data_IF_087490094135
#
_entry.id   IF_087490094135
#
_cell.length_a   1.000
_cell.length_b   1.000
_cell.length_c   1.000
_cell.angle_alpha   90.00
_cell.angle_beta   90.00
_cell.angle_gamma   90.00
#
_symmetry.space_group_name_H-M   'P 1'
#
loop_
_entity.id
_entity.type
_entity.pdbx_description
1 polymer ?
#
# COMPACT_ATOMS: atom_id res chain seq x y z
N UNK A 1 -1.88 28.57 9.62
CA UNK A 1 -2.60 28.40 8.51
C UNK A 1 -3.12 26.59 9.39
N UNK A 2 -4.38 26.53 8.94
CA UNK A 2 -5.69 25.71 9.54
C UNK A 2 -5.93 24.67 8.06
N UNK A 3 -5.74 24.70 7.38
CA UNK A 3 -6.54 24.02 6.35
C UNK A 3 -5.68 22.47 6.39
N UNK A 4 -4.14 22.44 6.67
CA UNK A 4 -3.37 21.11 6.58
C UNK A 4 -3.62 20.54 7.80
N UNK A 5 -4.22 21.10 9.29
CA UNK A 5 -4.31 20.27 10.16
C UNK A 5 -6.12 19.41 9.97
N UNK A 6 -6.82 19.89 9.25
CA UNK A 6 -8.04 19.00 9.14
C UNK A 6 -8.25 18.11 8.30
N UNK A 7 -7.12 18.53 7.07
CA UNK A 7 -6.65 17.07 6.23
C UNK A 7 -5.80 15.75 6.83
N UNK A 8 -5.14 16.17 8.14
CA UNK A 8 -4.71 15.08 8.79
C UNK A 8 -5.49 13.97 9.54
N UNK A 9 -6.50 14.90 10.01
CA UNK A 9 -7.18 14.51 11.00
C UNK A 9 -8.66 13.66 10.58
N UNK A 10 -8.92 13.97 9.03
CA UNK A 10 -10.13 13.64 8.38
C UNK A 10 -9.60 12.18 8.18
N UNK A 11 -8.14 12.49 7.23
CA UNK A 11 -7.23 11.15 7.13
C UNK A 11 -7.51 9.79 8.25
N UNK A 12 -7.20 10.55 9.48
CA UNK A 12 -6.97 9.46 10.69
C UNK A 12 -8.19 8.98 10.84
N UNK A 13 -9.11 9.88 11.01
CA UNK A 13 -10.75 8.96 11.25
C UNK A 13 -11.48 8.06 10.28
N UNK A 14 -10.87 8.54 9.13
CA UNK A 14 -11.50 7.84 7.73
C UNK A 14 -10.71 6.28 7.69
N UNK A 15 -9.73 6.33 7.81
CA UNK A 15 -8.29 4.78 8.19
C UNK A 15 -8.88 4.11 9.34
N UNK A 16 -9.32 4.80 10.51
CA UNK A 16 -9.75 4.29 11.84
C UNK A 16 -11.03 3.68 11.40
N UNK A 17 -12.02 4.19 10.49
CA UNK A 17 -13.47 3.95 10.10
C UNK A 17 -13.61 2.58 9.48
N UNK A 18 -12.42 2.56 8.20
CA UNK A 18 -11.91 1.49 7.37
C UNK A 18 -11.61 0.32 8.25
N UNK A 19 -10.92 0.32 8.92
CA UNK A 19 -9.99 -0.53 10.19
C UNK A 19 -10.93 -1.45 10.36
N UNK A 20 -11.75 -0.63 11.34
CA UNK A 20 -12.87 -1.33 12.57
C UNK A 20 -14.13 -1.78 11.65
N UNK A 21 -14.37 -1.34 10.45
CA UNK A 21 -15.57 -1.65 9.43
C UNK A 21 -14.62 -3.19 8.68
N UNK A 22 -13.88 -3.40 8.84
CA UNK A 22 -12.89 -5.00 7.98
C UNK A 22 -12.43 -4.31 6.62
N UNK A 23 -13.18 -3.41 6.14
CA UNK A 23 -12.82 -2.95 4.63
C UNK A 23 -11.08 -2.99 4.73
N UNK A 24 -10.58 -2.05 5.65
CA UNK A 24 -9.23 -2.12 5.62
C UNK A 24 -8.23 -3.20 4.99
N UNK A 25 -9.08 -4.54 5.54
CA UNK A 25 -8.25 -5.90 5.55
C UNK A 25 -8.38 -6.59 4.34
N UNK A 26 -9.83 -6.27 3.92
CA UNK A 26 -10.30 -6.74 2.18
C UNK A 26 -9.28 -5.82 1.16
N UNK A 27 -9.35 -4.74 1.35
CA UNK A 27 -8.47 -3.63 0.26
C UNK A 27 -7.22 -4.49 0.62
N UNK A 28 -6.30 -4.33 1.82
CA UNK A 28 -5.31 -5.54 1.53
C UNK A 28 -4.92 -6.30 0.85
N UNK A 29 -5.38 -7.19 1.20
CA UNK A 29 -5.97 -8.42 0.35
C UNK A 29 -5.80 -8.93 -0.43
N UNK A 30 -6.89 -7.93 -1.20
CA UNK A 30 -6.97 -7.36 -2.82
C UNK A 30 -5.86 -6.54 -3.32
N UNK A 31 -5.30 -6.11 -3.14
CA UNK A 31 -3.82 -4.97 -3.14
C UNK A 31 -2.88 -6.43 -3.30
N UNK A 32 -2.84 -6.90 -2.11
CA UNK A 32 -1.59 -7.92 -2.17
C UNK A 32 -1.68 -9.34 -3.14
N UNK A 33 -3.20 -9.55 -3.57
CA UNK A 33 -3.44 -10.61 -5.00
C UNK A 33 -3.44 -10.22 -5.82
N UNK A 34 -3.49 -8.62 -6.39
CA UNK A 34 -3.12 -8.21 -7.52
C UNK A 34 -1.81 -8.18 -7.67
N UNK A 35 -0.74 -7.57 -6.72
CA UNK A 35 0.25 -7.88 -6.69
C UNK A 35 1.47 -9.28 -7.33
N UNK A 36 0.70 -9.89 -6.73
CA UNK A 36 1.01 -11.41 -6.65
C UNK A 36 1.30 -11.73 -8.09
N UNK A 37 -0.22 -11.41 -8.70
CA UNK A 37 -0.44 -11.49 -10.15
C UNK A 37 0.01 -10.76 -10.95
N UNK A 38 0.70 -9.95 -10.83
CA UNK A 38 1.70 -9.30 -11.49
C UNK A 38 3.07 -9.54 -11.46
N UNK A 39 3.30 -10.55 -10.70
CA UNK A 39 4.70 -11.42 -10.48
C UNK A 39 5.49 -9.75 -9.36
N UNK A 40 5.12 -9.07 -8.93
CA UNK A 40 5.94 -7.60 -8.07
C UNK A 40 6.16 -8.32 -6.86
N UNK A 41 5.71 -9.25 -6.50
CA UNK A 41 6.12 -10.11 -5.32
C UNK A 41 6.96 -11.02 -5.28
N UNK A 42 7.19 -11.58 -6.14
CA UNK A 42 8.06 -12.50 -6.52
C UNK A 42 9.34 -12.10 -7.03
N UNK A 43 9.24 -10.64 -7.74
CA UNK A 43 10.55 -9.80 -7.97
C UNK A 43 11.37 -9.20 -6.57
N UNK A 44 10.02 -9.13 -5.76
CA UNK A 44 11.16 -7.94 -4.63
C UNK A 44 11.75 -9.06 -3.81
N UNK A 45 10.89 -10.35 -3.57
CA UNK A 45 12.13 -11.90 -3.08
C UNK A 45 12.83 -11.73 -3.62
N UNK A 46 13.09 -11.78 -4.98
CA UNK A 46 14.27 -12.43 -5.80
C UNK A 46 15.36 -11.18 -5.04
N UNK A 47 15.36 -9.92 -5.19
CA UNK A 47 15.94 -9.02 -5.02
C UNK A 47 16.53 -8.74 -3.35
N UNK A 48 15.24 -8.83 -2.75
CA UNK A 48 15.88 -9.06 -1.12
C UNK A 48 16.55 -10.07 -0.93
N UNK A 49 16.72 -11.30 -1.77
CA UNK A 49 17.10 -12.29 -1.14
C UNK A 49 18.86 -11.94 -1.96
N UNK A 50 19.30 -11.19 -2.74
CA UNK A 50 20.60 -11.06 -3.60
C UNK A 50 20.99 -9.94 -2.43
N UNK A 51 20.51 -8.90 -1.78
CA UNK A 51 20.75 -7.99 -0.77
C UNK A 51 20.91 -8.76 0.76
N UNK A 52 20.34 -9.52 0.90
CA UNK A 52 20.55 -10.25 2.86
C UNK A 52 21.52 -10.62 2.49
N UNK A 53 22.54 -11.42 1.40
CA UNK A 53 23.94 -11.98 1.09
C UNK A 53 24.67 -11.40 2.70
N UNK A 54 24.47 -10.29 2.43
CA UNK A 54 25.76 -9.30 2.92
C UNK A 54 25.82 -8.51 4.12
N UNK A 55 24.05 -8.15 4.54
CA UNK A 55 23.65 -6.80 5.25
C UNK A 55 22.62 -7.13 6.23
N UNK A 56 22.33 -6.97 7.42
CA UNK A 56 21.31 -7.49 8.31
C UNK A 56 19.86 -7.20 7.47
N UNK A 57 18.59 -7.47 8.21
CA UNK A 57 17.51 -7.03 7.60
C UNK A 57 16.90 -6.17 7.55
N UNK A 58 17.57 -4.65 8.19
CA UNK A 58 16.92 -2.80 7.85
C UNK A 58 17.53 -2.24 6.91
N UNK A 59 19.22 -3.02 7.09
CA UNK A 59 19.84 -2.27 5.69
C UNK A 59 19.05 -3.03 4.53
N UNK A 60 19.26 -4.51 4.78
CA UNK A 60 17.60 -4.88 3.15
C UNK A 60 16.84 -4.38 3.03
N UNK A 61 16.02 -3.56 3.89
CA UNK A 61 14.74 -3.31 3.84
C UNK A 61 14.62 -1.80 3.17
N UNK A 62 15.45 -1.14 3.84
CA UNK A 62 16.55 0.54 3.67
C UNK A 62 16.38 0.07 1.81
N UNK A 63 17.06 -0.68 1.25
CA UNK A 63 17.29 -0.65 -0.18
C UNK A 63 16.40 -1.28 -1.18
N UNK A 64 15.37 -2.06 -0.54
CA UNK A 64 14.57 -2.73 -1.15
C UNK A 64 13.53 -1.78 -1.03
N UNK A 65 13.13 -1.11 -0.27
CA UNK A 65 11.90 0.04 -0.12
C UNK A 65 12.59 0.87 -1.75
N UNK A 66 12.91 1.30 -1.61
CA UNK A 66 12.89 2.67 -2.76
C UNK A 66 12.59 2.11 -4.36
N UNK A 67 13.06 0.66 -4.89
CA UNK A 67 12.85 -0.45 -5.54
C UNK A 67 11.70 -0.73 -5.53
N UNK A 68 11.05 -1.50 -4.73
CA UNK A 68 9.66 -1.37 -4.50
C UNK A 68 8.54 -0.23 -4.86
N UNK A 69 8.99 0.72 -4.05
CA UNK A 69 7.59 1.89 -4.77
C UNK A 69 7.99 2.34 -6.10
N UNK A 70 9.64 2.21 -6.80
CA UNK A 70 9.55 2.34 -8.05
C UNK A 70 8.99 1.40 -9.10
N UNK A 71 9.12 0.33 -8.74
CA UNK A 71 8.10 -0.89 -9.55
C UNK A 71 7.04 -1.08 -9.53
N UNK A 72 6.16 -0.47 -8.75
CA UNK A 72 4.83 -0.49 -8.72
C UNK A 72 4.28 -0.50 -10.05
N UNK A 73 3.14 -1.74 -10.08
CA UNK A 73 2.66 -2.10 -11.57
C UNK A 73 1.81 -0.49 -11.25
N UNK A 74 1.67 0.37 -12.40
CA UNK A 74 1.18 1.48 -12.37
C UNK A 74 -0.88 0.82 -12.56
N UNK A 75 -0.73 0.02 -13.29
CA UNK A 75 -2.49 -0.78 -13.63
C UNK A 75 -3.12 -0.90 -11.89
N UNK A 76 -2.08 -2.09 -11.64
CA UNK A 76 -2.60 -2.12 -9.73
C UNK A 76 -2.91 -0.61 -8.88
N UNK A 77 -1.71 0.11 -9.14
CA UNK A 77 -1.98 1.40 -8.59
C UNK A 77 -2.93 2.12 -8.66
N UNK A 78 -3.48 1.91 -10.06
CA UNK A 78 -5.22 2.29 -10.29
C UNK A 78 -6.25 1.73 -9.72
N UNK A 79 -5.73 0.84 -10.21
CA UNK A 79 -7.13 -0.64 -9.56
C UNK A 79 -7.71 -0.18 -8.40
N UNK A 80 -6.53 0.21 -7.05
CA UNK A 80 -6.64 0.32 -5.54
C UNK A 80 -6.87 1.62 -5.44
N UNK A 81 -6.44 2.47 -5.79
CA UNK A 81 -6.68 4.07 -5.90
C UNK A 81 -8.61 4.02 -6.48
N UNK A 82 -8.91 3.26 -7.41
CA UNK A 82 -10.30 3.67 -7.42
C UNK A 82 -11.12 2.79 -6.81
N UNK A 83 -10.58 1.50 -5.89
CA UNK A 83 -11.37 1.11 -4.94
C UNK A 83 -11.18 1.82 -3.60
N UNK A 84 -10.16 2.70 -2.94
CA UNK A 84 -10.55 3.50 -2.13
C UNK A 84 -11.61 4.59 -2.26
N UNK A 85 -11.31 5.00 -4.01
CA UNK A 85 -12.47 5.94 -3.99
C UNK A 85 -13.85 5.62 -3.95
N UNK A 86 -14.06 4.42 -4.58
CA UNK A 86 -15.38 3.97 -4.58
C UNK A 86 -15.92 3.46 -2.67
N UNK A 87 -14.49 2.87 -2.07
CA UNK A 87 -15.10 3.00 -0.24
C UNK A 87 -15.80 4.38 0.14
N UNK A 88 -14.99 5.40 0.06
CA UNK A 88 -14.75 6.85 0.46
C UNK A 88 -16.38 7.46 0.22
N UNK A 89 -16.42 7.18 -1.44
CA UNK A 89 -17.59 7.53 -2.41
C UNK A 89 -19.07 6.88 -1.35
N UNK A 90 -19.48 5.75 -1.05
CA UNK A 90 -20.35 4.88 -0.25
C UNK A 90 -20.88 5.61 0.90
N UNK A 91 -19.30 6.02 1.52
CA UNK A 91 -19.54 6.43 3.20
C UNK A 91 -20.40 7.97 3.52
N UNK A 92 -20.04 8.99 2.14
CA UNK A 92 -20.58 9.85 2.12
C UNK A 92 -21.87 10.04 1.26
N UNK A 93 -22.89 9.21 0.85
CA UNK A 93 -24.31 9.08 0.79
C UNK A 93 -24.71 8.75 1.94
#
# INVERSE_FOLDING_TARGET
>A
MPAVETDVSLYAHLKRSLVESGEWDQLQAMMRERLNEAGWVDELKSESKEASRRVDFQSVLAQVIPHAQASLPMAVRKEVQGLIKRHIERKFQ
#
